data_IF_189516599423
#
_entry.id   IF_189516599423
#
_cell.length_a   1.000
_cell.length_b   1.000
_cell.length_c   1.000
_cell.angle_alpha   90.00
_cell.angle_beta   90.00
_cell.angle_gamma   90.00
#
_symmetry.space_group_name_H-M   'P 1'
#
loop_
_entity.id
_entity.type
_entity.pdbx_description
1 polymer ?
#
# COMPACT_ATOMS: atom_id res chain seq x y z
N UNK A 1 3.98 -18.16 15.35
CA UNK A 1 4.12 -17.26 15.25
C UNK A 1 2.34 -17.18 15.16
N UNK A 2 1.61 -16.00 15.36
CA UNK A 2 0.48 -15.18 15.53
C UNK A 2 0.53 -14.65 14.21
N UNK A 3 -0.04 -14.18 13.63
CA UNK A 3 -0.45 -13.15 12.62
C UNK A 3 -1.48 -12.45 13.19
N UNK A 4 -1.67 -10.97 13.29
CA UNK A 4 -2.67 -10.56 13.31
C UNK A 4 -3.26 -9.41 11.61
N UNK A 5 -4.60 -10.14 11.47
CA UNK A 5 -4.97 -9.07 11.14
C UNK A 5 -5.53 -7.86 11.11
N UNK A 6 -5.39 -6.64 10.65
CA UNK A 6 -6.08 -5.27 11.06
C UNK A 6 -5.83 -4.46 9.79
N UNK A 7 -6.73 -3.25 10.40
CA UNK A 7 -6.59 -2.09 9.21
C UNK A 7 -5.74 -1.40 9.15
N UNK A 8 -5.16 -1.04 8.12
CA UNK A 8 -4.00 -0.36 7.71
C UNK A 8 -3.77 1.39 8.78
N UNK A 9 -2.82 1.60 8.65
CA UNK A 9 -3.13 2.79 9.15
C UNK A 9 -1.90 3.59 7.94
N UNK A 10 -2.17 5.06 8.64
CA UNK A 10 -0.93 6.02 7.14
C UNK A 10 0.64 5.23 7.46
N UNK A 11 0.99 5.20 8.95
CA UNK A 11 2.54 4.66 8.69
C UNK A 11 2.98 3.33 7.93
N UNK A 12 1.56 2.33 7.73
CA UNK A 12 2.18 1.28 6.70
C UNK A 12 1.89 1.71 5.34
N UNK A 13 1.88 2.48 4.84
CA UNK A 13 1.75 2.98 3.44
C UNK A 13 3.10 2.82 2.78
N UNK A 14 4.25 2.95 3.48
CA UNK A 14 5.50 2.54 2.91
C UNK A 14 5.75 0.83 2.69
N UNK A 15 5.71 -0.04 3.60
CA UNK A 15 5.49 -1.12 3.04
C UNK A 15 4.43 -1.70 2.19
N UNK A 16 3.34 -1.07 2.58
CA UNK A 16 2.08 -1.72 1.36
C UNK A 16 2.82 -1.08 -0.51
N UNK A 17 3.06 -0.05 -0.54
CA UNK A 17 3.63 0.24 -1.70
C UNK A 17 4.84 -0.68 -2.10
N UNK A 18 5.94 -0.89 -1.21
CA UNK A 18 6.97 -1.93 -1.38
C UNK A 18 6.48 -2.93 -2.03
N UNK A 19 5.05 -3.46 -1.10
CA UNK A 19 4.84 -4.96 -1.57
C UNK A 19 3.86 -4.75 -2.77
N UNK A 20 3.56 -3.67 -2.91
CA UNK A 20 2.27 -3.42 -4.28
C UNK A 20 3.71 -2.99 -5.64
N UNK A 21 4.69 -2.79 -5.66
CA UNK A 21 6.00 -3.03 -5.93
C UNK A 21 6.61 -4.21 -6.14
N UNK A 22 6.66 -5.04 -5.30
CA UNK A 22 7.39 -6.37 -5.16
C UNK A 22 6.03 -7.32 -6.05
N UNK A 23 4.78 -7.11 -6.06
CA UNK A 23 3.40 -7.73 -6.83
C UNK A 23 4.07 -7.23 -8.63
N UNK A 24 4.17 -6.30 -8.39
CA UNK A 24 4.25 -5.46 -10.06
C UNK A 24 5.51 -6.00 -11.22
N UNK A 25 6.68 -6.64 -10.08
CA UNK A 25 7.49 -7.01 -10.64
C UNK A 25 7.51 -8.40 -11.05
N UNK A 26 7.22 -9.55 -10.04
CA UNK A 26 6.50 -10.30 -10.38
C UNK A 26 5.58 -10.64 -11.42
N UNK A 27 5.01 -9.29 -11.79
CA UNK A 27 3.62 -9.31 -12.94
C UNK A 27 4.63 -9.26 -13.99
N UNK A 28 6.01 -8.81 -14.14
CA UNK A 28 6.42 -8.43 -15.20
C UNK A 28 5.90 -6.94 -15.68
N UNK A 29 5.57 -6.12 -14.79
CA UNK A 29 4.93 -4.85 -15.32
C UNK A 29 5.61 -3.61 -14.01
N UNK A 30 6.81 -4.00 -13.93
CA UNK A 30 7.43 -2.70 -12.99
C UNK A 30 6.75 -1.53 -13.01
N UNK A 31 6.65 -0.99 -14.19
CA UNK A 31 6.69 0.87 -14.75
C UNK A 31 4.84 0.99 -14.33
N UNK A 32 4.17 0.11 -14.54
CA UNK A 32 2.77 0.32 -14.09
C UNK A 32 2.89 1.30 -12.62
N UNK A 33 3.56 0.68 -11.44
CA UNK A 33 3.60 1.60 -10.30
C UNK A 33 3.99 2.85 -10.48
N UNK A 34 3.04 3.90 -11.02
CA UNK A 34 2.94 4.85 -11.37
C UNK A 34 3.20 6.54 -10.56
N UNK A 35 2.68 5.67 -9.17
CA UNK A 35 2.10 5.98 -8.21
C UNK A 35 3.06 6.42 -7.21
N UNK A 36 3.05 7.61 -6.79
CA UNK A 36 4.50 8.40 -5.50
C UNK A 36 3.83 8.40 -3.91
N UNK A 37 4.40 7.81 -2.77
CA UNK A 37 4.32 7.46 -1.42
C UNK A 37 3.39 8.83 -1.23
N UNK A 38 3.76 9.93 -1.49
CA UNK A 38 2.73 10.99 -0.75
C UNK A 38 1.53 11.33 -1.96
N UNK A 39 0.80 10.94 -2.75
CA UNK A 39 -0.30 10.52 -3.76
C UNK A 39 -0.97 9.06 -2.90
N UNK A 40 -0.41 8.22 -2.85
CA UNK A 40 -0.36 7.13 -2.17
C UNK A 40 -1.35 7.56 -1.36
N UNK A 41 -0.38 7.98 -0.01
CA UNK A 41 -0.92 8.53 1.59
C UNK A 41 -2.32 9.65 1.59
N UNK A 42 -2.11 10.22 0.48
CA UNK A 42 -3.10 11.08 0.13
C UNK A 42 -4.63 10.58 0.26
N UNK A 43 -4.40 9.70 -0.81
CA UNK A 43 -5.41 8.71 -1.20
C UNK A 43 -6.19 7.84 -0.84
N UNK A 44 -5.57 7.38 0.36
CA UNK A 44 -5.84 6.26 1.51
C UNK A 44 -6.27 7.36 2.83
N UNK A 45 -5.43 8.29 3.26
CA UNK A 45 -5.50 9.04 4.29
C UNK A 45 -6.31 10.49 4.26
N UNK A 46 -6.25 11.16 3.09
CA UNK A 46 -6.97 12.41 2.95
C UNK A 46 -7.95 12.71 3.20
N UNK A 47 -8.58 13.71 3.06
CA UNK A 47 -9.83 13.99 3.16
C UNK A 47 -10.65 13.23 2.65
N UNK A 48 -10.51 13.06 1.37
CA UNK A 48 -11.44 11.94 0.69
C UNK A 48 -10.56 10.78 0.38
N UNK A 49 -10.45 9.80 0.87
CA UNK A 49 -10.17 8.30 0.86
C UNK A 49 -11.01 7.42 -0.26
N UNK A 50 -10.17 7.24 -1.16
CA UNK A 50 -10.46 6.35 -2.50
C UNK A 50 -10.35 4.81 -2.19
N UNK A 51 -9.09 5.08 -1.17
CA UNK A 51 -9.37 3.26 -1.14
C UNK A 51 -8.67 2.92 0.26
N UNK A 52 -8.68 1.57 0.59
CA UNK A 52 -8.76 1.05 2.01
C UNK A 52 -7.55 -0.49 2.09
N UNK A 53 -7.26 -0.81 3.12
CA UNK A 53 -6.54 -2.28 3.12
C UNK A 53 -6.08 -2.32 4.70
N UNK A 54 -6.13 -3.81 4.35
CA UNK A 54 -6.17 -4.77 5.66
C UNK A 54 -4.05 -4.90 5.29
N UNK A 55 -3.72 -4.70 6.82
CA UNK A 55 -1.79 -5.66 6.63
C UNK A 55 -2.35 -6.57 7.92
N UNK A 56 -1.25 -7.74 7.43
CA UNK A 56 -0.65 -8.69 8.43
C UNK A 56 0.36 -8.54 9.35
N UNK A 57 0.59 -8.52 10.15
CA UNK A 57 1.55 -8.60 11.19
C UNK A 57 2.41 -9.59 12.28
#
# INVERSE_FOLDING_TARGET
MSITIRRAVKEDCPRLLELITELAVYEKAPDQVTVTLEHFEKSGFGEKPVWWSFVAE
#
